data_IF_467910420605
#
_entry.id   IF_467910420605
#
_cell.length_a   1.000
_cell.length_b   1.000
_cell.length_c   1.000
_cell.angle_alpha   90.00
_cell.angle_beta   90.00
_cell.angle_gamma   90.00
#
_symmetry.space_group_name_H-M   'P 1'
#
loop_
_entity.id
_entity.type
_entity.pdbx_description
1 polymer ?
#
# COMPACT_ATOMS: atom_id res chain seq x y z
N UNK A 1 27.12 20.27 76.53
CA UNK A 1 28.61 19.87 76.08
C UNK A 1 28.55 18.95 74.84
N UNK A 2 29.64 18.97 73.94
CA UNK A 2 30.01 18.56 72.86
C UNK A 2 29.31 17.08 72.56
N UNK A 3 28.88 16.73 71.27
CA UNK A 3 29.66 17.16 69.69
C UNK A 3 29.22 17.01 68.59
N UNK A 4 29.29 17.73 67.55
CA UNK A 4 29.50 17.55 66.02
C UNK A 4 30.07 16.31 65.46
N UNK A 5 29.29 15.73 64.38
CA UNK A 5 30.40 15.13 63.39
C UNK A 5 29.58 15.00 62.18
N UNK A 6 29.95 15.58 61.16
CA UNK A 6 29.02 15.27 59.54
C UNK A 6 29.65 14.65 58.40
N UNK A 7 28.17 14.26 57.83
CA UNK A 7 28.93 13.28 56.80
C UNK A 7 27.71 13.51 55.22
N UNK A 8 27.66 14.79 54.75
CA UNK A 8 27.68 14.43 53.31
C UNK A 8 27.29 14.26 52.34
N UNK A 9 26.34 15.18 51.43
CA UNK A 9 25.61 15.32 50.24
C UNK A 9 26.10 13.81 49.43
N UNK A 10 25.27 13.53 48.62
CA UNK A 10 25.42 13.55 47.03
C UNK A 10 24.57 13.30 46.40
N UNK A 11 24.12 14.46 45.50
CA UNK A 11 23.03 14.36 44.50
C UNK A 11 23.35 13.67 43.60
N UNK A 12 22.83 12.55 43.25
CA UNK A 12 22.32 12.02 41.75
C UNK A 12 21.50 12.61 40.54
N UNK A 13 21.78 13.61 40.47
CA UNK A 13 21.70 13.97 38.83
C UNK A 13 20.72 13.14 38.13
N UNK A 14 20.11 12.23 37.67
CA UNK A 14 19.54 11.57 36.77
C UNK A 14 19.77 12.53 35.59
N UNK A 15 20.37 12.36 34.69
CA UNK A 15 20.22 12.89 33.54
C UNK A 15 19.39 11.99 32.81
N UNK A 16 17.88 12.34 32.50
CA UNK A 16 17.01 11.85 31.84
C UNK A 16 17.05 11.69 30.56
N UNK A 17 17.33 11.18 29.73
CA UNK A 17 17.93 10.68 28.24
C UNK A 17 16.36 9.85 27.51
N UNK A 18 15.50 11.14 27.64
CA UNK A 18 14.37 10.38 26.77
C UNK A 18 15.03 10.47 25.39
N UNK A 19 14.73 9.40 25.65
CA UNK A 19 14.72 8.85 24.05
C UNK A 19 13.39 9.25 23.40
N UNK A 20 13.71 9.69 22.75
CA UNK A 20 12.18 10.12 21.89
C UNK A 20 12.02 8.84 21.12
N UNK A 21 11.82 7.64 21.28
CA UNK A 21 11.25 6.45 19.75
C UNK A 21 10.82 7.39 19.27
N UNK A 22 11.23 7.61 17.87
CA UNK A 22 10.26 8.24 16.44
C UNK A 22 9.95 7.01 16.49
N UNK A 23 8.46 6.75 16.27
CA UNK A 23 7.95 5.62 15.34
C UNK A 23 7.86 6.21 13.75
N UNK A 24 9.03 5.43 13.45
CA UNK A 24 8.87 5.70 11.51
C UNK A 24 7.80 4.70 10.80
N UNK A 25 6.96 5.75 10.50
CA UNK A 25 5.70 4.57 9.84
C UNK A 25 6.51 4.07 9.09
N UNK A 26 6.29 2.66 9.15
CA UNK A 26 6.63 1.60 8.02
C UNK A 26 5.74 1.04 6.65
N UNK A 27 6.09 0.96 5.80
CA UNK A 27 5.56 0.67 4.67
C UNK A 27 4.86 -0.34 5.25
N UNK A 28 3.25 -0.75 4.70
CA UNK A 28 2.27 -1.73 5.27
C UNK A 28 1.81 -2.59 4.07
N UNK A 29 2.46 -3.52 3.76
CA UNK A 29 1.62 -4.45 2.81
C UNK A 29 0.65 -4.55 2.28
N UNK A 30 0.46 -4.59 1.54
CA UNK A 30 -1.21 -4.68 0.79
C UNK A 30 -1.59 -6.09 0.39
N UNK A 31 -2.14 -6.77 1.30
CA UNK A 31 -2.39 -8.62 1.31
C UNK A 31 -4.08 -8.85 0.23
N UNK A 32 -3.88 -8.66 -0.88
CA UNK A 32 -5.15 -9.53 -1.57
C UNK A 32 -5.45 -10.60 -1.30
N UNK A 33 -6.43 -11.20 -1.09
CA UNK A 33 -6.65 -12.22 -0.78
C UNK A 33 -8.52 -12.63 -1.43
N UNK A 34 -8.96 -14.13 -1.80
CA UNK A 34 -10.48 -14.24 -2.11
C UNK A 34 -11.36 -14.12 -1.53
N UNK A 35 -12.54 -13.56 -2.21
CA UNK A 35 -13.73 -13.57 -1.14
C UNK A 35 -14.88 -13.49 -2.02
N UNK A 36 -15.13 -14.96 -2.49
CA UNK A 36 -15.93 -15.45 -3.38
C UNK A 36 -17.11 -15.09 -3.11
N UNK A 37 -18.24 -14.34 -3.76
CA UNK A 37 -19.53 -13.78 -3.47
C UNK A 37 -19.61 -12.47 -3.02
N UNK A 38 -18.73 -11.96 -2.77
CA UNK A 38 -18.61 -10.89 -1.87
C UNK A 38 -18.70 -9.64 -2.56
N UNK A 39 -19.48 -8.44 -2.22
CA UNK A 39 -19.22 -7.21 -3.36
C UNK A 39 -18.06 -6.77 -3.59
N UNK A 40 -17.15 -6.74 -2.41
CA UNK A 40 -16.07 -6.44 -3.35
C UNK A 40 -15.34 -7.33 -4.80
N UNK A 41 -15.84 -8.52 -4.63
CA UNK A 41 -15.50 -9.59 -5.35
C UNK A 41 -16.24 -8.90 -7.01
N UNK A 42 -17.94 -8.99 -6.86
CA UNK A 42 -18.37 -8.69 -7.85
C UNK A 42 -18.18 -7.37 -8.21
N UNK A 43 -17.60 -6.02 -7.50
CA UNK A 43 -17.02 -5.14 -8.35
C UNK A 43 -16.31 -4.92 -9.11
N UNK A 44 -15.06 -5.94 -8.18
CA UNK A 44 -13.91 -6.56 -9.43
C UNK A 44 -14.03 -7.19 -10.39
N UNK A 45 -15.49 -7.95 -10.22
CA UNK A 45 -15.52 -8.92 -11.80
C UNK A 45 -16.44 -7.78 -12.81
N UNK A 46 -16.80 -7.17 -12.60
CA UNK A 46 -17.59 -5.89 -13.20
C UNK A 46 -16.58 -4.86 -14.01
N UNK A 47 -15.80 -4.31 -12.76
CA UNK A 47 -14.63 -3.47 -13.29
C UNK A 47 -13.48 -4.19 -14.21
N UNK A 48 -13.44 -5.32 -14.33
CA UNK A 48 -12.23 -6.52 -14.69
C UNK A 48 -12.92 -6.99 -15.86
N UNK A 49 -14.23 -7.09 -16.33
CA UNK A 49 -14.98 -7.79 -17.26
C UNK A 49 -14.73 -9.03 -18.62
N UNK A 50 -13.68 -7.60 -19.43
CA UNK A 50 -13.19 -8.17 -20.35
C UNK A 50 -11.85 -9.18 -19.99
N UNK A 51 -10.95 -8.79 -18.91
CA UNK A 51 -9.65 -9.92 -18.60
C UNK A 51 -10.13 -11.08 -18.41
N UNK A 52 -11.55 -10.60 -17.65
CA UNK A 52 -12.60 -12.35 -17.07
C UNK A 52 -12.66 -13.43 -18.39
N UNK A 53 -13.46 -12.11 -19.27
CA UNK A 53 -13.68 -12.78 -20.69
C UNK A 53 -13.26 -13.47 -21.79
N UNK A 54 -11.73 -12.69 -21.47
CA UNK A 54 -10.66 -13.19 -22.26
C UNK A 54 -10.23 -14.64 -21.66
N UNK A 55 -9.94 -14.32 -20.66
CA UNK A 55 -9.75 -15.88 -19.69
C UNK A 55 -10.49 -17.41 -20.36
N UNK A 56 -11.73 -16.89 -20.13
CA UNK A 56 -12.93 -17.64 -20.21
C UNK A 56 -12.85 -18.15 -21.84
N UNK A 57 -12.77 -17.20 -22.87
CA UNK A 57 -12.76 -17.74 -23.83
C UNK A 57 -11.52 -18.65 -24.27
N UNK A 58 -10.46 -18.51 -23.43
CA UNK A 58 -9.37 -19.31 -23.82
C UNK A 58 -9.16 -20.71 -22.81
N UNK A 59 -10.34 -20.94 -22.00
CA UNK A 59 -11.09 -22.03 -21.37
C UNK A 59 -10.40 -21.85 -19.99
N UNK A 60 -9.87 -20.81 -19.55
CA UNK A 60 -9.14 -20.44 -18.50
C UNK A 60 -10.29 -20.09 -17.21
N UNK A 61 -10.07 -20.33 -15.43
CA UNK A 61 -11.12 -20.34 -14.94
C UNK A 61 -10.25 -19.04 -13.66
N UNK A 62 -10.55 -17.71 -14.29
CA UNK A 62 -10.03 -16.98 -13.80
C UNK A 62 -10.42 -16.67 -11.94
N UNK A 63 -9.39 -16.60 -11.54
CA UNK A 63 -9.46 -16.30 -9.58
C UNK A 63 -9.53 -14.84 -9.31
N UNK A 64 -10.69 -14.26 -8.49
CA UNK A 64 -10.33 -12.90 -8.44
C UNK A 64 -9.77 -12.46 -7.25
N UNK A 65 -8.89 -11.71 -6.72
CA UNK A 65 -8.21 -11.05 -5.22
C UNK A 65 -8.61 -10.10 -5.02
N UNK A 66 -8.98 -9.77 -4.07
CA UNK A 66 -8.97 -8.10 -3.76
C UNK A 66 -8.58 -7.60 -2.95
N UNK A 67 -7.90 -6.55 -1.97
CA UNK A 67 -7.87 -5.81 -1.02
C UNK A 67 -8.48 -4.41 -0.73
N UNK A 68 -9.20 -4.17 0.00
CA UNK A 68 -9.77 -2.25 0.48
C UNK A 68 -8.62 -1.63 1.50
N UNK A 69 -8.10 -0.60 0.44
CA UNK A 69 -7.09 0.11 1.66
C UNK A 69 -7.63 1.69 1.80
N UNK A 70 -7.55 2.31 2.81
CA UNK A 70 -7.77 3.89 2.55
C UNK A 70 -6.38 4.60 2.63
N UNK A 71 -6.53 4.98 1.17
CA UNK A 71 -5.00 5.99 0.59
C UNK A 71 -5.13 7.29 0.80
N UNK A 72 -6.21 7.59 1.15
CA UNK A 72 -6.79 8.85 1.39
C UNK A 72 -6.47 9.42 2.66
N UNK A 73 -6.42 10.86 2.82
CA UNK A 73 -7.09 11.22 4.71
C UNK A 73 -8.49 10.77 4.87
N UNK A 74 -9.13 11.40 3.64
CA UNK A 74 -10.98 11.18 3.27
C UNK A 74 -11.38 9.78 3.56
N UNK A 75 -10.39 8.75 3.73
CA UNK A 75 -10.88 7.66 4.03
C UNK A 75 -11.66 7.17 3.04
N UNK A 76 -11.40 7.36 1.54
CA UNK A 76 -11.93 6.99 0.46
C UNK A 76 -11.38 5.61 -0.03
N UNK A 77 -11.98 4.79 0.00
CA UNK A 77 -11.51 3.31 -0.21
C UNK A 77 -11.09 3.34 -1.41
N UNK A 78 -9.89 2.72 -1.63
CA UNK A 78 -9.14 2.22 -2.69
C UNK A 78 -9.45 0.71 -3.18
N UNK A 79 -9.76 0.02 -3.58
CA UNK A 79 -9.46 -1.34 -4.11
C UNK A 79 -8.92 -1.89 -5.19
N UNK A 80 -8.24 -2.67 -4.68
CA UNK A 80 -6.76 -3.38 -5.48
C UNK A 80 -7.29 -4.81 -5.98
N UNK A 81 -7.46 -5.02 -7.05
CA UNK A 81 -8.18 -6.16 -7.70
C UNK A 81 -6.45 -7.01 -8.54
N UNK A 82 -6.51 -8.07 -8.18
CA UNK A 82 -5.57 -9.39 -8.81
C UNK A 82 -6.54 -10.23 -9.54
N UNK A 83 -6.45 -10.46 -10.74
CA UNK A 83 -7.05 -11.61 -11.66
C UNK A 83 -5.98 -12.32 -11.68
N UNK A 84 -6.03 -13.64 -11.23
CA UNK A 84 -5.17 -14.73 -11.42
C UNK A 84 -5.74 -15.96 -12.52
N UNK A 85 -5.48 -15.96 -13.74
CA UNK A 85 -5.24 -16.97 -14.40
C UNK A 85 -4.16 -17.08 -15.21
N UNK A 86 -4.00 -18.60 -16.18
CA UNK A 86 -2.39 -18.57 -16.78
C UNK A 86 -2.40 -17.83 -17.84
N UNK A 87 -3.16 -17.11 -18.68
CA UNK A 87 -3.10 -16.08 -19.67
C UNK A 87 -2.55 -14.63 -18.95
N UNK A 88 -3.43 -14.56 -17.93
CA UNK A 88 -3.33 -13.08 -17.47
C UNK A 88 -1.63 -12.74 -16.54
N UNK A 89 -1.11 -14.20 -15.66
CA UNK A 89 0.19 -14.12 -15.30
C UNK A 89 1.15 -14.81 -16.14
N UNK A 90 2.51 -13.70 -15.40
CA UNK A 90 3.18 -14.12 -16.27
C UNK A 90 4.32 -14.49 -15.54
N UNK A 91 5.83 -14.79 -15.84
CA UNK A 91 7.01 -14.83 -15.31
C UNK A 91 6.96 -14.31 -14.21
N UNK A 92 6.49 -12.97 -13.92
CA UNK A 92 6.65 -12.43 -12.67
C UNK A 92 5.41 -12.06 -11.74
N UNK A 93 4.59 -13.23 -12.32
CA UNK A 93 3.43 -12.87 -11.24
C UNK A 93 2.10 -12.34 -12.27
N UNK A 94 1.25 -12.35 -10.96
CA UNK A 94 -0.11 -11.94 -11.69
C UNK A 94 0.08 -10.05 -11.27
N UNK A 95 -0.53 -8.91 -12.44
CA UNK A 95 -1.08 -7.55 -12.32
C UNK A 95 -1.57 -7.93 -11.06
N UNK A 96 -1.75 -6.54 -10.76
CA UNK A 96 -3.25 -5.89 -9.86
C UNK A 96 -3.18 -4.70 -10.26
N UNK A 97 -4.51 -4.01 -10.38
CA UNK A 97 -5.17 -2.80 -10.87
C UNK A 97 -5.64 -2.65 -9.37
N UNK A 98 -5.83 -1.03 -9.50
CA UNK A 98 -6.03 0.01 -8.27
C UNK A 98 -7.42 1.26 -8.69
N UNK A 99 -8.31 0.64 -7.97
CA UNK A 99 -9.44 1.48 -8.48
C UNK A 99 -9.58 2.28 -6.94
N UNK A 100 -10.43 3.64 -7.37
CA UNK A 100 -10.90 4.68 -6.34
C UNK A 100 -12.07 5.01 -6.86
N UNK A 101 -13.11 5.08 -5.47
CA UNK A 101 -14.67 5.13 -5.89
C UNK A 101 -14.56 7.18 -5.78
N UNK A 102 -14.49 7.58 -6.66
CA UNK A 102 -14.64 9.24 -6.77
C UNK A 102 -16.17 9.19 -7.77
N UNK A 103 -17.24 10.31 -7.06
CA UNK A 103 -18.43 10.75 -7.18
C UNK A 103 -19.19 9.62 -7.80
N UNK A 104 -19.40 8.73 -7.14
CA UNK A 104 -20.26 7.30 -7.22
C UNK A 104 -19.58 6.50 -7.98
N UNK A 105 -18.37 6.73 -8.90
CA UNK A 105 -17.96 5.82 -10.18
C UNK A 105 -16.77 5.36 -9.49
N UNK A 106 -16.20 4.22 -10.11
CA UNK A 106 -15.04 3.10 -9.41
C UNK A 106 -14.20 3.74 -11.09
N UNK A 107 -12.63 4.13 -10.39
CA UNK A 107 -11.93 5.03 -11.45
C UNK A 107 -10.67 3.79 -11.50
N UNK A 108 -10.08 3.87 -12.80
CA UNK A 108 -8.50 3.05 -12.42
C UNK A 108 -7.65 4.21 -12.28
N UNK A 109 -6.67 3.90 -11.30
CA UNK A 109 -6.05 5.05 -10.83
C UNK A 109 -4.53 4.38 -11.05
N UNK A 110 -4.29 2.72 -10.71
CA UNK A 110 -3.04 2.41 -11.06
C UNK A 110 -3.47 1.21 -12.30
N UNK A 111 -2.55 0.65 -13.36
CA UNK A 111 -3.14 -0.30 -14.09
C UNK A 111 -2.34 -1.21 -14.32
N UNK A 112 -1.69 -2.63 -13.75
CA UNK A 112 -1.32 -3.45 -14.30
C UNK A 112 -0.14 -3.60 -13.62
N UNK A 113 0.44 -3.34 -12.07
CA UNK A 113 1.55 -3.59 -11.76
C UNK A 113 1.99 -4.67 -11.16
N UNK A 114 3.30 -5.46 -11.07
CA UNK A 114 3.74 -6.91 -11.17
C UNK A 114 4.06 -6.32 -9.68
N UNK A 115 4.29 -7.57 -8.63
CA UNK A 115 4.89 -7.84 -7.41
C UNK A 115 4.49 -6.94 -6.45
N UNK A 116 4.94 -7.34 -4.95
CA UNK A 116 4.26 -6.77 -3.72
C UNK A 116 3.77 -5.48 -3.86
N UNK A 117 2.73 -4.92 -3.53
CA UNK A 117 2.42 -3.54 -3.22
C UNK A 117 2.09 -2.91 -2.15
N UNK A 118 2.69 -2.28 -1.36
CA UNK A 118 2.97 -1.47 0.24
C UNK A 118 2.38 -0.35 0.02
N UNK A 119 2.10 -0.08 1.13
CA UNK A 119 1.46 1.59 1.12
C UNK A 119 2.35 2.74 2.17
N UNK A 120 2.85 3.59 0.87
CA UNK A 120 3.94 4.37 2.50
C UNK A 120 3.45 5.55 2.79
N UNK A 121 3.75 5.78 4.02
CA UNK A 121 3.20 6.92 5.13
C UNK A 121 2.98 8.17 4.02
N UNK A 122 4.27 8.35 3.08
CA UNK A 122 4.46 9.69 2.67
C UNK A 122 3.24 9.88 1.94
N UNK A 123 2.74 10.89 1.43
CA UNK A 123 1.93 11.40 0.79
C UNK A 123 2.01 12.58 -0.11
N UNK A 124 1.11 12.35 -1.60
CA UNK A 124 1.61 13.41 -2.58
C UNK A 124 -0.11 13.83 -2.97
N UNK A 125 -0.71 14.89 -2.54
CA UNK A 125 -2.11 15.45 -2.93
C UNK A 125 -3.05 14.67 -2.13
N UNK A 126 -2.50 14.53 -0.55
CA UNK A 126 -3.39 13.99 0.07
C UNK A 126 -3.61 12.26 -0.15
N UNK A 127 -3.16 11.82 -0.98
CA UNK A 127 -2.68 10.26 -1.39
C UNK A 127 -1.61 9.82 -1.36
N UNK A 128 -1.73 8.22 -0.07
CA UNK A 128 -0.76 7.74 0.11
C UNK A 128 0.43 7.56 -0.95
N UNK A 129 1.69 7.52 -1.06
CA UNK A 129 2.60 6.54 -2.26
C UNK A 129 2.48 5.33 -1.88
N UNK A 130 2.14 4.45 -3.04
CA UNK A 130 2.98 3.24 -3.62
C UNK A 130 4.40 3.03 -3.48
N UNK A 131 4.59 1.49 -2.88
CA UNK A 131 5.97 1.04 -3.41
C UNK A 131 5.72 -0.40 -3.94
N UNK A 132 5.60 -0.53 -5.59
CA UNK A 132 5.67 -1.71 -5.70
C UNK A 132 7.13 -2.26 -5.78
N UNK A 133 6.92 -3.95 -5.43
CA UNK A 133 8.29 -4.97 -5.74
C UNK A 133 9.30 -4.47 -5.06
N UNK A 134 9.33 -3.69 -3.70
CA UNK A 134 10.18 -2.80 -2.39
C UNK A 134 10.55 -2.19 -3.40
N UNK A 135 10.93 -1.63 -5.07
CA UNK A 135 11.92 -0.77 -5.74
C UNK A 135 11.09 0.76 -6.21
N UNK A 136 10.10 0.10 -7.18
CA UNK A 136 9.07 1.15 -7.69
C UNK A 136 7.97 2.02 -6.83
N UNK A 137 8.70 3.34 -6.78
CA UNK A 137 7.93 4.01 -6.21
C UNK A 137 6.66 4.63 -7.63
N UNK A 138 5.55 4.76 -6.74
CA UNK A 138 4.65 5.00 -7.49
C UNK A 138 4.11 6.08 -6.30
N UNK A 139 3.60 7.70 -7.25
CA UNK A 139 3.27 8.94 -6.66
C UNK A 139 1.77 9.22 -7.41
N UNK A 140 1.10 9.74 -6.33
CA UNK A 140 -0.34 10.11 -7.12
C UNK A 140 -0.06 11.95 -7.57
N UNK A 141 -0.65 11.88 -8.93
CA UNK A 141 -0.50 13.15 -9.69
C UNK A 141 -1.77 13.90 -9.53
N UNK A 142 -2.83 13.62 -8.84
CA UNK A 142 -3.92 13.89 -8.71
C UNK A 142 -5.13 13.52 -8.95
N UNK A 143 -4.71 12.36 -10.36
CA UNK A 143 -5.82 11.90 -10.52
C UNK A 143 -5.07 10.38 -11.44
N UNK A 144 -4.07 9.73 -11.13
CA UNK A 144 -3.44 8.61 -11.25
C UNK A 144 -1.94 8.76 -10.07
N UNK A 145 -1.78 7.25 -10.46
CA UNK A 145 -0.34 6.72 -9.68
C UNK A 145 0.61 7.22 -11.07
N UNK A 146 1.73 7.60 -10.56
CA UNK A 146 3.08 7.90 -11.77
C UNK A 146 3.91 7.52 -11.27
N UNK A 147 4.66 6.15 -12.03
CA UNK A 147 5.87 5.51 -11.52
C UNK A 147 7.09 6.76 -11.38
N UNK A 148 7.46 7.12 -10.36
CA UNK A 148 8.70 7.81 -10.20
C UNK A 148 9.90 7.04 -11.17
N UNK A 149 10.23 7.17 -11.77
CA UNK A 149 11.45 6.84 -12.66
C UNK A 149 12.12 7.34 -11.42
N UNK A 150 13.18 6.38 -11.37
CA UNK A 150 14.70 6.72 -11.12
C UNK A 150 15.13 7.75 -12.00
N UNK A 151 15.40 8.83 -11.18
CA UNK A 151 16.30 9.83 -12.43
C UNK A 151 16.96 9.15 -13.43
N UNK A 152 17.51 9.55 -14.82
CA UNK A 152 18.71 8.86 -15.46
C UNK A 152 19.73 9.28 -14.55
N UNK A 153 20.27 8.80 -13.26
CA UNK A 153 21.81 8.96 -12.97
C UNK A 153 22.39 7.57 -12.46
N UNK A 154 22.60 6.80 -13.10
CA UNK A 154 23.52 5.55 -12.87
C UNK A 154 24.13 5.55 -14.00
N UNK A 155 25.23 6.08 -13.59
CA UNK A 155 26.76 5.86 -15.08
C UNK A 155 27.08 5.41 -16.07
#
# INVERSE_FOLDING_TARGET
>A
MKRFSKSLLKSLSLLGISFCFTAEASASVVHVSRHPGSNLEKIAASLNADLIKDSQLHNEKPRIFTASVHLSEAKTPALFVQIQSGRLCGASGCSTSVYILKNGKWNNILDDVNGEISVLPERHKGMANLLVDGTDKWIWDGNRYIEQSAGANAS
#
